data_IF_444415096979
#
_entry.id   IF_444415096979
#
_cell.length_a   1.000
_cell.length_b   1.000
_cell.length_c   1.000
_cell.angle_alpha   90.00
_cell.angle_beta   90.00
_cell.angle_gamma   90.00
#
_symmetry.space_group_name_H-M   'P 1'
#
loop_
_entity.id
_entity.type
_entity.pdbx_description
1 polymer ?
#
# COMPACT_ATOMS: atom_id res chain seq x y z
N UNK A 1 -16.90 -2.60 -21.27
CA UNK A 1 -15.73 -3.75 -21.24
C UNK A 1 -14.92 -2.48 -20.26
N UNK A 2 -14.22 -1.77 -21.38
CA UNK A 2 -12.85 -0.62 -21.03
C UNK A 2 -13.06 -0.22 -19.43
N UNK A 3 -14.48 0.76 -18.96
CA UNK A 3 -14.77 1.28 -17.98
C UNK A 3 -15.12 0.02 -16.48
N UNK A 4 -15.11 -0.97 -16.83
CA UNK A 4 -15.06 -2.14 -15.98
C UNK A 4 -13.87 -2.55 -15.67
N UNK A 5 -13.10 -2.34 -16.82
CA UNK A 5 -11.42 -2.80 -15.79
C UNK A 5 -10.41 -1.60 -15.27
N UNK A 6 -11.15 -0.44 -15.85
CA UNK A 6 -10.90 0.54 -15.29
C UNK A 6 -10.98 1.33 -13.58
N UNK A 7 -12.51 0.43 -13.23
CA UNK A 7 -12.59 0.30 -11.82
C UNK A 7 -12.04 -0.60 -10.91
N UNK A 8 -11.82 -2.00 -11.53
CA UNK A 8 -11.48 -3.12 -11.12
C UNK A 8 -9.56 -2.78 -10.87
N UNK A 9 -8.86 -2.10 -11.80
CA UNK A 9 -7.65 -1.59 -11.46
C UNK A 9 -7.24 -0.11 -10.35
N UNK A 10 -8.37 0.96 -10.81
CA UNK A 10 -8.57 1.16 -9.46
C UNK A 10 -8.38 1.37 -8.52
N UNK A 11 -9.50 -0.29 -7.72
CA UNK A 11 -9.94 -0.46 -6.79
C UNK A 11 -8.73 -1.31 -5.42
N UNK A 12 -8.13 -2.02 -6.81
CA UNK A 12 -6.96 -2.44 -6.58
C UNK A 12 -5.52 -1.92 -6.11
N UNK A 13 -5.64 -0.42 -6.96
CA UNK A 13 -4.70 0.54 -6.11
C UNK A 13 -5.23 1.12 -5.40
N UNK A 14 -6.27 1.55 -4.74
CA UNK A 14 -6.79 2.07 -3.65
C UNK A 14 -6.76 0.84 -2.62
N UNK A 15 -6.86 -0.20 -2.51
CA UNK A 15 -6.27 -1.37 -1.59
C UNK A 15 -4.72 -1.59 -1.05
N UNK A 16 -4.21 -1.71 -2.28
CA UNK A 16 -2.28 -1.08 -2.20
C UNK A 16 -2.51 -0.09 -1.26
N UNK A 17 -2.68 0.99 -1.62
CA UNK A 17 -2.44 2.25 -1.03
C UNK A 17 -3.09 2.08 0.49
N UNK A 18 -4.18 1.61 0.95
CA UNK A 18 -4.96 1.50 2.20
C UNK A 18 -3.96 0.10 3.13
N UNK A 19 -3.33 -1.01 2.70
CA UNK A 19 -2.59 -1.69 3.44
C UNK A 19 -1.17 -1.10 3.62
N UNK A 20 -0.78 -0.36 2.70
CA UNK A 20 0.30 0.36 3.45
C UNK A 20 0.46 1.38 4.35
N UNK A 21 -0.89 2.14 4.22
CA UNK A 21 -1.07 3.09 5.34
C UNK A 21 -1.42 2.55 6.62
N UNK A 22 -2.20 1.34 6.65
CA UNK A 22 -2.27 0.40 7.57
C UNK A 22 -1.06 -0.05 8.57
N UNK A 23 -0.17 -0.27 7.57
CA UNK A 23 0.89 -1.20 7.99
C UNK A 23 1.69 0.28 9.06
N UNK A 24 1.67 1.34 8.17
CA UNK A 24 2.41 2.48 8.96
C UNK A 24 1.80 2.75 10.28
N UNK A 25 0.59 2.97 10.38
CA UNK A 25 -0.22 3.14 11.53
C UNK A 25 0.03 2.21 12.62
N UNK A 26 0.06 0.70 11.88
CA UNK A 26 -0.12 -0.06 12.97
C UNK A 26 1.54 -0.48 13.70
N UNK A 27 2.77 0.03 12.98
CA UNK A 27 4.13 -0.04 13.30
C UNK A 27 4.31 1.36 14.29
N UNK A 28 3.46 2.47 13.93
CA UNK A 28 3.36 3.87 14.92
C UNK A 28 2.61 3.25 16.10
N UNK A 29 1.92 2.72 16.48
CA UNK A 29 1.10 2.59 17.19
C UNK A 29 1.84 1.51 18.21
N UNK A 30 2.43 0.06 17.37
CA UNK A 30 3.23 -0.67 18.29
C UNK A 30 4.35 0.13 18.85
N UNK A 31 4.80 0.96 18.41
CA UNK A 31 6.25 1.42 18.73
C UNK A 31 5.78 2.32 20.13
N UNK A 32 4.68 3.05 19.85
CA UNK A 32 4.04 4.08 21.18
C UNK A 32 3.79 3.09 22.38
N UNK A 33 3.26 1.60 21.87
CA UNK A 33 2.43 0.81 22.76
C UNK A 33 3.38 -0.54 23.86
N UNK A 34 4.85 -0.70 22.92
CA UNK A 34 5.39 -1.58 23.38
C UNK A 34 5.04 -3.12 23.06
N UNK A 35 3.76 -3.19 22.67
CA UNK A 35 2.96 -4.36 22.32
C UNK A 35 3.66 -4.57 20.90
N UNK A 36 3.28 -6.56 20.62
CA UNK A 36 3.69 -7.38 19.41
C UNK A 36 2.37 -6.93 18.72
N UNK A 37 3.19 -7.16 17.43
CA UNK A 37 1.85 -6.82 15.79
C UNK A 37 0.48 -8.10 16.35
N UNK A 38 1.43 -9.36 16.90
CA UNK A 38 0.35 -10.54 17.13
C UNK A 38 -0.53 -10.67 17.90
N UNK A 39 -0.58 -8.76 18.95
CA UNK A 39 -1.60 -8.71 19.67
C UNK A 39 -2.84 -8.17 19.12
N UNK A 40 -2.16 -7.75 17.86
CA UNK A 40 -3.44 -6.87 16.97
C UNK A 40 -4.11 -7.49 15.72
N UNK A 41 -5.51 -7.81 15.99
CA UNK A 41 -6.17 -8.62 15.32
C UNK A 41 -5.71 -8.05 13.57
N UNK A 42 -5.55 -9.03 12.96
CA UNK A 42 -5.02 -9.46 11.54
C UNK A 42 -4.06 -8.86 11.05
N UNK A 43 -3.08 -8.01 12.71
CA UNK A 43 -2.25 -6.87 12.29
C UNK A 43 -0.44 -7.95 11.37
N UNK A 44 -0.47 -9.24 11.46
CA UNK A 44 0.17 -9.99 10.41
C UNK A 44 -0.10 -9.88 9.41
N UNK A 45 -1.42 -10.40 8.98
CA UNK A 45 -1.78 -10.18 7.63
C UNK A 45 -1.80 -9.25 6.99
N UNK A 46 -1.84 -7.71 7.89
CA UNK A 46 -1.41 -6.35 7.09
C UNK A 46 0.39 -6.31 6.86
N UNK A 47 1.20 -6.97 8.00
CA UNK A 47 2.34 -6.95 7.72
C UNK A 47 2.91 -7.61 6.62
N UNK A 48 2.55 -8.53 6.45
CA UNK A 48 3.40 -9.69 5.42
C UNK A 48 2.95 -8.97 4.00
N UNK A 49 1.08 -8.45 3.84
CA UNK A 49 1.23 -8.25 2.50
C UNK A 49 1.84 -6.34 2.31
N UNK A 50 1.90 -5.73 3.35
CA UNK A 50 2.69 -5.34 3.06
C UNK A 50 4.16 -4.81 2.65
N UNK A 51 4.70 -6.08 3.32
CA UNK A 51 6.42 -6.31 2.83
C UNK A 51 6.12 -7.33 1.47
N UNK A 52 5.14 -8.08 1.01
CA UNK A 52 5.33 -8.58 -0.82
C UNK A 52 5.28 -7.50 -1.54
N UNK A 53 4.37 -6.05 -1.43
CA UNK A 53 4.00 -5.33 -1.96
C UNK A 53 5.45 -4.27 -2.40
N UNK A 54 6.07 -4.22 -1.13
CA UNK A 54 7.24 -3.17 -0.79
C UNK A 54 8.11 -4.10 -1.37
N UNK A 55 8.44 -5.27 -1.45
CA UNK A 55 9.47 -6.16 -2.12
C UNK A 55 9.07 -6.13 -3.92
N UNK A 56 7.87 -6.14 -3.92
CA UNK A 56 7.33 -6.26 -5.49
C UNK A 56 8.00 -4.94 -6.02
N UNK A 57 7.71 -3.71 -5.10
CA UNK A 57 8.12 -1.88 -5.39
C UNK A 57 9.43 -1.85 -5.35
N UNK A 58 10.24 -2.50 -4.52
CA UNK A 58 11.90 -2.55 -5.13
C UNK A 58 12.38 -3.69 -6.16
N UNK A 59 11.57 -3.95 -6.71
CA UNK A 59 12.33 -5.10 -7.66
C UNK A 59 12.33 -3.88 -8.97
N UNK A 60 11.19 -3.08 -8.66
CA UNK A 60 11.14 -1.73 -9.84
C UNK A 60 11.49 -0.61 -9.65
N UNK A 61 11.91 -0.17 -8.14
CA UNK A 61 12.34 1.10 -7.86
C UNK A 61 13.83 1.22 -6.75
N UNK A 62 14.72 1.18 -7.27
CA UNK A 62 15.81 1.16 -6.61
C UNK A 62 16.00 1.52 -5.47
N UNK A 63 15.39 1.78 -4.04
CA UNK A 63 15.50 2.59 -2.67
C UNK A 63 15.88 1.31 -2.01
N UNK A 64 16.80 1.50 -0.79
CA UNK A 64 17.04 0.64 0.14
C UNK A 64 16.61 1.09 1.33
N UNK A 65 16.48 2.16 1.96
CA UNK A 65 15.43 2.93 2.63
C UNK A 65 14.50 2.11 2.67
N UNK A 66 13.60 1.25 3.48
CA UNK A 66 12.11 0.72 3.24
C UNK A 66 11.33 1.53 3.90
N UNK A 67 11.86 2.62 4.40
CA UNK A 67 10.33 3.83 4.97
C UNK A 67 10.23 4.81 3.72
N UNK A 68 11.55 5.21 3.11
CA UNK A 68 11.00 5.80 1.64
C UNK A 68 10.59 5.39 0.84
N UNK A 69 10.87 4.27 0.81
CA UNK A 69 10.56 3.42 -0.44
C UNK A 69 9.23 3.00 -0.82
N UNK A 70 8.38 2.83 0.57
CA UNK A 70 7.13 2.89 1.04
C UNK A 70 6.47 3.53 1.13
N UNK A 71 6.30 4.81 1.53
CA UNK A 71 6.06 6.41 1.66
C UNK A 71 5.67 6.80 -0.38
N UNK A 72 7.31 6.45 -1.33
CA UNK A 72 7.16 6.49 -2.50
C UNK A 72 5.93 5.54 -3.31
N UNK A 73 6.19 4.22 -2.93
CA UNK A 73 4.88 3.06 -3.20
C UNK A 73 3.77 3.79 -2.93
N UNK A 74 3.17 4.69 -2.01
CA UNK A 74 2.28 4.60 -1.95
C UNK A 74 1.75 6.31 -2.37
N UNK A 75 2.96 6.93 -2.73
CA UNK A 75 2.75 8.22 -3.68
C UNK A 75 2.37 7.76 -4.98
N UNK A 76 3.08 6.67 -5.94
CA UNK A 76 3.05 6.15 -7.42
C UNK A 76 1.47 5.63 -7.42
N UNK A 77 0.93 4.89 -6.24
CA UNK A 77 -0.09 4.40 -6.12
C UNK A 77 -1.51 5.43 -6.26
N UNK A 78 -1.38 6.35 -5.77
CA UNK A 78 -2.44 7.53 -5.51
C UNK A 78 -2.49 8.15 -6.90
N UNK A 79 -0.62 8.42 -7.79
CA UNK A 79 -1.18 9.31 -8.56
C UNK A 79 -1.40 8.20 -9.87
N UNK A 80 -1.04 6.87 -9.99
CA UNK A 80 -2.07 6.09 -10.70
C UNK A 80 -3.75 5.72 -10.66
N UNK A 81 -3.90 5.63 -9.38
CA UNK A 81 -5.50 5.91 -9.09
C UNK A 81 -6.10 7.55 -9.93
N UNK A 82 -5.00 8.25 -9.58
CA UNK A 82 -5.92 9.29 -10.05
C UNK A 82 -6.08 9.98 -11.78
N UNK A 83 -4.64 9.03 -12.13
CA UNK A 83 -4.76 9.14 -13.73
C UNK A 83 -6.25 8.55 -14.14
N UNK A 84 -6.27 6.99 -13.94
CA UNK A 84 -7.06 5.55 -14.09
C UNK A 84 -8.37 6.60 -14.05
N UNK A 85 -8.39 7.48 -13.24
CA UNK A 85 -10.23 8.04 -12.23
C UNK A 85 -10.54 9.33 -13.84
N UNK A 86 -9.47 9.81 -14.41
CA UNK A 86 -9.60 10.96 -14.90
C UNK A 86 -9.58 10.30 -16.81
N UNK A 87 -8.81 9.38 -17.20
CA UNK A 87 -9.09 9.21 -18.51
C UNK A 87 -10.08 7.60 -19.06
N UNK A 88 -9.76 6.61 -17.74
CA UNK A 88 -10.63 5.63 -18.06
C UNK A 88 -11.37 5.80 -17.87
N UNK A 89 -11.79 5.98 -16.36
CA UNK A 89 -13.03 5.69 -15.94
C UNK A 89 -13.82 7.26 -15.88
N UNK A 90 -14.93 7.27 -16.80
CA UNK A 90 -16.10 8.59 -17.10
C UNK A 90 -17.12 8.09 -16.50
#
# INVERSE_FOLDING_TARGET
LLNVIGHVINSVLVLIALILILDIILRDYLAKSGKSIAAIPAGDIVRDTAMTIVASAKSAINIEDKELLQKVTIGIALALFLLIRIFLIR
#
